data_IF_175912562025
#
_entry.id   IF_175912562025
#
_cell.length_a   1.000
_cell.length_b   1.000
_cell.length_c   1.000
_cell.angle_alpha   90.00
_cell.angle_beta   90.00
_cell.angle_gamma   90.00
#
_symmetry.space_group_name_H-M   'P 1'
#
loop_
_entity.id
_entity.type
_entity.pdbx_description
1 polymer ?
#
# COMPACT_ATOMS: atom_id res chain seq x y z
N UNK A 1 2.44 18.78 -4.80
CA UNK A 1 3.09 19.47 -3.59
C UNK A 1 2.73 18.02 -2.98
N UNK A 2 1.48 17.22 -2.85
CA UNK A 2 1.04 15.88 -2.01
C UNK A 2 2.47 15.02 -2.09
N UNK A 3 2.66 14.31 -3.59
CA UNK A 3 3.63 13.77 -3.72
C UNK A 3 4.95 14.08 -2.69
N UNK A 4 5.36 15.08 -2.58
CA UNK A 4 6.49 15.81 -1.94
C UNK A 4 6.37 16.09 -0.17
N UNK A 5 4.81 16.31 -0.05
CA UNK A 5 4.88 15.67 1.55
C UNK A 5 4.94 14.52 2.19
N UNK A 6 4.27 13.17 1.04
CA UNK A 6 4.64 12.08 1.43
C UNK A 6 5.63 11.40 1.75
N UNK A 7 6.48 11.80 1.04
CA UNK A 7 8.34 11.73 1.43
C UNK A 7 8.89 11.78 3.00
N UNK A 8 8.24 12.73 3.64
CA UNK A 8 7.98 12.83 4.69
C UNK A 8 7.31 12.16 5.99
N UNK A 9 6.72 10.88 5.46
CA UNK A 9 5.97 10.00 6.41
C UNK A 9 6.88 9.11 6.93
N UNK A 10 7.75 9.09 6.55
CA UNK A 10 9.38 8.14 7.34
C UNK A 10 9.02 8.74 8.58
N UNK A 11 9.43 10.07 8.68
CA UNK A 11 9.57 10.35 9.96
C UNK A 11 8.77 10.66 11.43
N UNK A 12 7.67 10.42 10.58
CA UNK A 12 6.22 9.85 11.92
C UNK A 12 6.50 8.59 11.78
N UNK A 13 7.35 7.39 11.83
CA UNK A 13 7.58 6.32 12.35
C UNK A 13 8.17 6.37 13.66
N UNK A 14 8.65 7.50 13.85
CA UNK A 14 9.89 7.25 15.45
C UNK A 14 9.30 7.84 16.94
N UNK A 15 7.93 8.39 16.40
CA UNK A 15 6.74 8.49 17.67
C UNK A 15 5.16 8.28 17.24
N UNK A 16 4.96 7.13 17.54
CA UNK A 16 3.98 6.06 17.10
C UNK A 16 3.20 6.11 18.73
N UNK A 17 2.27 6.76 18.95
CA UNK A 17 1.08 6.45 20.12
C UNK A 17 0.29 5.36 20.41
N UNK A 18 0.24 4.75 21.35
CA UNK A 18 -1.08 3.22 20.99
C UNK A 18 -1.91 4.18 22.35
N UNK A 19 -3.07 3.92 21.96
CA UNK A 19 -3.75 3.88 22.56
C UNK A 19 -3.95 3.11 23.69
N UNK A 20 -4.25 3.13 25.17
CA UNK A 20 -4.05 1.92 25.96
C UNK A 20 -5.70 2.26 26.94
N UNK A 21 -6.67 2.37 26.02
CA UNK A 21 -8.25 2.38 26.54
C UNK A 21 -8.54 0.83 27.06
N UNK A 22 -9.10 0.95 28.15
CA UNK A 22 -10.01 -0.12 29.04
C UNK A 22 -9.53 -1.29 28.27
N UNK A 23 -8.14 -2.15 28.79
CA UNK A 23 -8.18 -3.30 27.88
C UNK A 23 -9.63 -4.64 28.92
N UNK A 24 -10.25 -4.78 27.87
CA UNK A 24 -11.21 -5.85 28.21
C UNK A 24 -10.95 -7.10 28.82
N UNK A 25 -10.48 -7.75 29.98
CA UNK A 25 -10.29 -8.78 30.64
C UNK A 25 -10.43 -10.04 29.70
N UNK A 26 -11.64 -10.24 28.62
CA UNK A 26 -12.10 -11.49 28.08
C UNK A 26 -11.34 -10.99 26.14
N UNK A 27 -10.91 -9.57 26.07
CA UNK A 27 -10.87 -9.57 24.59
C UNK A 27 -9.32 -9.94 24.21
N UNK A 28 -9.36 -9.93 22.78
CA UNK A 28 -7.98 -10.27 22.20
C UNK A 28 -7.19 -9.68 22.01
N UNK A 29 -6.05 -10.18 22.26
CA UNK A 29 -4.53 -8.98 22.14
C UNK A 29 -3.70 -9.24 21.13
N UNK A 30 -3.96 -8.15 20.21
CA UNK A 30 -3.07 -8.50 18.40
C UNK A 30 -2.11 -7.23 19.22
N UNK A 31 -1.08 -8.22 18.13
CA UNK A 31 0.27 -7.99 18.30
C UNK A 31 0.80 -7.70 16.84
N UNK A 32 0.88 -6.16 16.87
CA UNK A 32 1.22 -5.90 15.15
C UNK A 32 2.87 -5.51 15.27
N UNK A 33 3.55 -6.26 14.37
CA UNK A 33 5.27 -6.08 14.27
C UNK A 33 5.31 -4.67 13.41
N UNK A 34 6.34 -4.09 14.51
CA UNK A 34 6.76 -2.92 14.09
C UNK A 34 7.26 -2.57 12.22
N UNK A 35 8.06 -3.19 12.01
CA UNK A 35 8.17 -3.58 10.98
C UNK A 35 7.35 -3.13 9.45
N UNK A 36 6.08 -3.60 9.49
CA UNK A 36 4.90 -4.10 8.78
C UNK A 36 4.12 -2.36 9.06
N UNK A 37 4.18 -2.11 10.38
CA UNK A 37 3.22 -1.14 10.11
C UNK A 37 4.00 0.49 9.70
N UNK A 38 5.46 0.34 10.05
CA UNK A 38 6.61 0.98 9.22
C UNK A 38 6.51 1.52 7.93
N UNK A 39 6.11 0.21 7.36
CA UNK A 39 6.10 -0.10 5.80
C UNK A 39 5.05 0.70 5.43
N UNK A 40 3.86 0.09 6.15
CA UNK A 40 1.90 0.24 6.07
C UNK A 40 1.88 2.18 5.77
N UNK A 41 2.80 3.10 7.10
CA UNK A 41 2.53 4.70 7.03
C UNK A 41 3.53 4.87 5.67
N UNK A 42 4.59 4.61 5.45
CA UNK A 42 5.24 4.71 4.19
C UNK A 42 4.47 4.89 3.05
N UNK A 43 3.80 3.83 2.78
CA UNK A 43 2.82 3.90 1.59
C UNK A 43 1.79 4.54 1.70
N UNK A 44 1.57 5.28 2.55
CA UNK A 44 0.51 5.55 2.89
C UNK A 44 0.31 7.67 2.61
N UNK A 45 -0.70 7.94 2.53
CA UNK A 45 -1.10 9.50 1.73
C UNK A 45 -1.31 10.28 3.06
N UNK A 46 -1.68 11.75 2.92
CA UNK A 46 -1.59 12.57 4.12
C UNK A 46 -3.38 13.08 3.54
N UNK A 47 -4.15 13.07 2.88
CA UNK A 47 -5.03 12.97 2.30
C UNK A 47 -5.93 11.96 1.77
N UNK A 48 -5.57 10.91 1.08
CA UNK A 48 -6.61 9.80 0.99
C UNK A 48 -5.98 8.51 2.06
N UNK A 49 -7.10 7.88 2.55
CA UNK A 49 -7.27 7.08 3.17
C UNK A 49 -6.64 5.86 2.70
N UNK A 50 -5.84 4.86 3.20
CA UNK A 50 -5.35 3.42 2.63
C UNK A 50 -5.71 2.51 3.67
N UNK A 51 -6.78 1.10 3.11
CA UNK A 51 -6.84 0.00 4.18
C UNK A 51 -6.28 -0.77 3.84
N UNK A 52 -5.70 -1.75 4.50
CA UNK A 52 -5.05 -3.18 4.47
C UNK A 52 -5.80 -4.41 5.43
N UNK A 53 -5.50 -5.33 4.48
CA UNK A 53 -6.41 -6.52 5.22
C UNK A 53 -5.43 -7.54 6.25
N UNK A 54 -5.70 -7.11 7.62
CA UNK A 54 -4.62 -8.19 8.54
C UNK A 54 -4.78 -9.47 8.41
N UNK A 55 -3.37 -10.39 8.60
CA UNK A 55 -3.49 -11.91 8.44
C UNK A 55 -2.91 -12.29 9.66
N UNK A 56 -2.61 -12.97 10.29
CA UNK A 56 -2.36 -13.45 11.51
C UNK A 56 -2.38 -14.84 11.95
N UNK A 57 -1.74 -15.32 12.78
CA UNK A 57 -2.66 -16.58 13.64
C UNK A 57 -2.35 -16.52 15.11
N UNK A 58 -3.11 -17.10 16.11
CA UNK A 58 -2.31 -17.73 17.34
C UNK A 58 -1.03 -17.93 17.57
N UNK A 59 -0.48 -17.78 18.49
CA UNK A 59 0.71 -18.73 18.54
C UNK A 59 0.23 -19.88 19.47
N UNK A 60 0.52 -21.44 19.27
CA UNK A 60 0.08 -22.80 20.10
C UNK A 60 -0.15 -22.45 21.60
N UNK A 61 0.66 -21.60 22.25
CA UNK A 61 1.17 -21.58 23.75
C UNK A 61 -0.31 -20.34 24.13
N UNK A 62 -1.06 -19.94 23.31
CA UNK A 62 -2.05 -18.61 23.84
C UNK A 62 -2.84 -18.23 22.68
N UNK A 63 -4.13 -18.98 22.80
CA UNK A 63 -5.11 -18.37 21.68
C UNK A 63 -6.36 -17.04 21.98
N UNK A 64 -5.69 -16.51 23.05
CA UNK A 64 -6.14 -14.81 23.43
C UNK A 64 -5.38 -13.88 22.84
N UNK A 65 -4.16 -14.59 22.72
CA UNK A 65 -2.99 -13.50 21.55
C UNK A 65 -3.27 -13.72 19.95
N UNK A 66 -3.02 -12.79 19.04
CA UNK A 66 -3.32 -12.46 17.71
C UNK A 66 -2.01 -12.01 16.82
N UNK A 67 -1.20 -12.58 16.81
CA UNK A 67 0.12 -12.27 16.04
C UNK A 67 -0.28 -11.61 14.85
N UNK A 68 0.21 -11.21 14.30
CA UNK A 68 -0.27 -10.21 12.62
C UNK A 68 0.81 -10.51 12.23
N UNK A 69 1.00 -11.07 10.85
CA UNK A 69 1.79 -11.88 10.34
C UNK A 69 1.74 -11.06 8.76
N UNK A 70 1.03 -10.35 8.20
CA UNK A 70 1.08 -9.82 6.78
C UNK A 70 -0.28 -9.18 7.25
N UNK A 71 -0.26 -7.78 5.60
CA UNK A 71 -1.12 -6.97 5.89
C UNK A 71 -1.28 -7.35 4.24
N UNK A 72 -2.63 -7.29 3.85
CA UNK A 72 -2.82 -7.54 2.52
C UNK A 72 -3.42 -6.38 1.91
N UNK A 73 -2.67 -5.66 0.70
CA UNK A 73 -3.36 -4.59 0.04
C UNK A 73 -3.87 -4.82 -0.83
N UNK A 74 -5.42 -4.67 -1.11
CA UNK A 74 -6.19 -5.04 -2.73
C UNK A 74 -5.83 -3.84 -3.21
N UNK A 75 -6.67 -3.69 -4.63
CA UNK A 75 -6.96 -3.15 -5.35
C UNK A 75 -8.01 -1.38 -4.41
N UNK A 76 -7.41 -0.68 -4.36
CA UNK A 76 -8.59 0.34 -3.68
C UNK A 76 -7.93 1.83 -4.35
N UNK A 77 -9.08 2.36 -3.57
CA UNK A 77 -9.19 3.88 -3.86
C UNK A 77 -9.71 4.68 -2.39
N UNK A 78 -8.94 5.88 -1.79
CA UNK A 78 -9.06 6.34 -1.13
C UNK A 78 -10.16 7.51 -1.27
N UNK A 79 -11.24 8.16 -0.47
CA UNK A 79 -10.86 9.70 -0.14
C UNK A 79 -10.83 9.67 1.03
N UNK A 80 -11.15 11.23 1.36
CA UNK A 80 -10.51 11.67 2.67
C UNK A 80 -11.42 11.33 4.12
N UNK A 81 -12.52 10.45 3.70
CA UNK A 81 -13.02 9.88 5.06
C UNK A 81 -13.79 8.50 5.00
N UNK A 82 -13.43 8.48 3.43
CA UNK A 82 -13.83 6.82 3.39
C UNK A 82 -12.70 5.52 2.62
N UNK A 83 -12.98 4.52 2.25
CA UNK A 83 -11.70 3.56 1.89
C UNK A 83 -12.60 2.92 0.89
N UNK A 84 -12.65 2.51 -0.58
CA UNK A 84 -12.84 1.74 -1.25
C UNK A 84 -12.81 0.44 -1.66
N UNK A 85 -12.92 -0.75 -1.35
CA UNK A 85 -12.67 -2.05 -1.25
C UNK A 85 -12.96 -2.50 -1.99
N UNK A 86 -12.61 -3.55 -2.89
CA UNK A 86 -13.27 -4.65 -3.59
C UNK A 86 -14.36 -5.60 -2.58
N UNK A 87 -15.21 -5.74 -2.49
CA UNK A 87 -16.11 -6.85 -2.23
C UNK A 87 -14.99 -8.62 -1.68
N UNK A 88 -14.20 -8.73 -2.76
CA UNK A 88 -13.18 -9.98 -2.39
C UNK A 88 -12.49 -9.94 -1.63
N UNK A 89 -12.20 -10.55 -0.63
CA UNK A 89 -11.26 -11.21 -0.05
C UNK A 89 -10.07 -11.95 -0.67
N UNK A 90 -8.45 -11.06 -0.34
CA UNK A 90 -7.32 -11.96 -0.77
C UNK A 90 -6.93 -13.02 -0.87
N UNK A 91 -7.02 -13.63 -1.84
CA UNK A 91 -6.25 -15.42 -1.55
C UNK A 91 -5.20 -15.35 -2.27
N UNK A 92 -4.22 -16.36 -1.51
CA UNK A 92 -3.08 -16.50 -2.23
C UNK A 92 -2.35 -18.04 -1.54
N UNK A 93 -1.38 -18.64 -2.15
CA UNK A 93 -1.04 -20.41 -2.04
C UNK A 93 -0.27 -19.79 -0.35
N UNK A 94 0.41 -19.00 -0.19
CA UNK A 94 0.66 -18.61 1.25
C UNK A 94 0.03 -18.03 2.27
N UNK A 95 -1.20 -18.25 1.87
CA UNK A 95 -2.34 -17.51 2.89
C UNK A 95 -3.38 -18.94 2.93
N UNK A 96 -2.59 -19.61 2.34
CA UNK A 96 -3.62 -21.64 2.67
C UNK A 96 -3.13 -21.77 4.27
N UNK A 97 -3.88 -22.04 4.71
CA UNK A 97 -4.08 -22.15 6.32
C UNK A 97 -4.93 -20.86 7.27
N UNK A 98 -5.74 -20.17 6.55
CA UNK A 98 -6.65 -19.10 6.99
C UNK A 98 -7.91 -19.45 6.15
N UNK A 99 -8.78 -19.92 6.66
CA UNK A 99 -10.16 -20.53 5.68
C UNK A 99 -11.16 -19.04 5.24
N UNK A 100 -11.03 -19.42 4.32
CA UNK A 100 -12.32 -18.79 3.34
C UNK A 100 -12.38 -18.88 1.56
N UNK A 101 -13.55 -19.11 1.36
CA UNK A 101 -13.37 -19.36 -0.65
C UNK A 101 -14.95 -18.35 -1.20
N UNK A 102 -15.32 -18.27 -2.74
CA UNK A 102 -14.32 -17.56 -3.27
C UNK A 102 -15.28 -16.59 -4.65
N UNK A 103 -14.59 -15.50 -5.34
CA UNK A 103 -15.14 -15.46 -6.72
C UNK A 103 -14.34 -14.11 -7.11
N UNK A 104 -12.91 -13.80 -7.56
CA UNK A 104 -12.28 -12.93 -8.37
C UNK A 104 -10.84 -13.27 -8.49
N UNK A 105 -10.48 -13.21 -9.77
CA UNK A 105 -9.13 -13.73 -9.11
C UNK A 105 -7.99 -12.56 -9.70
N UNK A 106 -7.32 -12.53 -8.42
CA UNK A 106 -5.99 -11.83 -8.53
C UNK A 106 -4.86 -12.49 -7.73
N UNK A 107 -4.02 -12.46 -8.35
CA UNK A 107 -2.66 -13.44 -7.65
C UNK A 107 -2.18 -12.22 -6.36
N UNK A 108 -2.15 -12.74 -5.94
CA UNK A 108 -0.90 -12.03 -4.63
C UNK A 108 0.25 -11.76 -4.94
N UNK A 109 1.34 -11.13 -4.79
CA UNK A 109 2.55 -11.47 -4.63
C UNK A 109 3.76 -11.18 -3.40
N UNK A 110 3.80 -11.85 -2.76
CA UNK A 110 5.03 -11.88 -1.61
C UNK A 110 6.29 -10.78 -1.83
N UNK A 111 5.79 -9.22 -1.80
CA UNK A 111 6.46 -8.16 -2.55
C UNK A 111 6.42 -6.85 -1.10
N UNK A 112 7.24 -5.89 -1.44
CA UNK A 112 7.06 -4.69 -0.57
C UNK A 112 6.34 -3.98 -1.35
N UNK A 113 5.46 -3.40 -0.62
CA UNK A 113 4.23 -2.66 -1.05
C UNK A 113 5.04 -1.53 -2.07
N UNK A 114 4.50 -1.00 -3.08
CA UNK A 114 4.81 -0.14 -3.76
C UNK A 114 4.14 1.53 -2.98
N UNK A 115 5.33 2.31 -3.17
CA UNK A 115 4.83 3.77 -2.84
C UNK A 115 3.50 3.93 -3.62
N UNK A 116 2.57 5.02 -2.64
CA UNK A 116 1.71 5.22 -3.09
C UNK A 116 1.66 6.34 -4.72
N UNK A 117 2.28 6.93 -4.91
CA UNK A 117 3.02 7.73 -5.71
C UNK A 117 3.72 6.77 -6.67
N UNK A 118 4.42 5.60 -6.90
CA UNK A 118 5.17 5.10 -7.97
C UNK A 118 4.42 4.80 -9.49
N UNK A 119 5.35 5.04 -10.22
CA UNK A 119 4.83 5.43 -12.08
C UNK A 119 4.06 4.02 -12.12
N UNK A 120 3.98 2.94 -11.60
CA UNK A 120 2.63 1.85 -11.93
C UNK A 120 1.78 1.90 -12.14
N UNK A 121 1.72 2.97 -10.40
CA UNK A 121 -0.04 3.31 -9.93
C UNK A 121 -0.36 5.01 -10.94
N UNK A 122 0.35 5.31 -11.76
CA UNK A 122 0.34 6.80 -13.00
C UNK A 122 0.48 6.20 -14.32
N UNK A 123 -0.27 5.33 -14.88
CA UNK A 123 0.35 4.40 -16.32
C UNK A 123 -0.10 6.03 -16.79
N UNK A 124 -1.40 6.89 -16.93
CA UNK A 124 -1.56 7.89 -17.91
C UNK A 124 -0.73 9.07 -17.27
N UNK A 125 -0.14 9.33 -16.87
CA UNK A 125 0.92 10.46 -16.80
C UNK A 125 1.95 10.27 -17.51
N UNK A 126 2.35 9.10 -18.05
CA UNK A 126 3.10 8.71 -19.11
C UNK A 126 2.68 8.69 -20.64
N UNK A 127 1.60 8.38 -20.36
CA UNK A 127 0.59 8.46 -21.92
C UNK A 127 0.62 9.59 -22.59
N UNK A 128 1.06 10.74 -22.02
CA UNK A 128 0.85 12.00 -22.44
C UNK A 128 2.18 12.25 -23.41
N UNK A 129 3.08 11.74 -23.43
CA UNK A 129 4.25 11.84 -24.17
C UNK A 129 3.81 11.16 -25.33
N UNK A 130 2.82 10.39 -25.73
CA UNK A 130 3.08 9.47 -26.82
C UNK A 130 1.79 9.98 -27.93
N UNK A 131 0.95 11.29 -27.66
CA UNK A 131 0.53 11.96 -28.16
C UNK A 131 1.14 13.54 -29.11
N UNK A 132 2.22 13.52 -28.87
CA UNK A 132 2.59 14.65 -29.54
C UNK A 132 3.53 14.77 -30.93
N UNK A 133 3.27 13.51 -31.48
CA UNK A 133 3.89 13.58 -33.12
C UNK A 133 3.22 15.09 -33.74
N UNK A 134 3.93 16.11 -33.41
CA UNK A 134 4.49 16.83 -34.67
C UNK A 134 6.09 18.03 -35.30
N UNK A 135 6.29 16.95 -35.53
CA UNK A 135 7.69 17.35 -35.37
C UNK A 135 8.13 18.20 -36.77
N UNK A 136 6.78 19.52 -37.19
CA UNK A 136 7.29 20.29 -37.88
C UNK A 136 6.65 21.64 -37.67
N UNK A 137 7.28 22.78 -37.04
CA UNK A 137 8.13 23.52 -37.51
C UNK A 137 9.04 24.30 -36.88
N UNK A 138 10.56 24.80 -37.42
CA UNK A 138 11.15 25.41 -37.01
C UNK A 138 12.71 24.15 -36.06
N UNK A 139 13.04 23.26 -37.46
CA UNK A 139 14.18 22.56 -37.19
C UNK A 139 15.04 23.94 -37.54
N UNK A 140 16.02 24.40 -36.68
CA UNK A 140 16.83 25.23 -36.11
C UNK A 140 17.95 24.63 -36.71
N UNK A 141 18.55 25.07 -38.28
CA UNK A 141 19.86 24.48 -38.58
C UNK A 141 20.98 24.01 -37.56
N UNK A 142 20.76 22.68 -36.69
CA UNK A 142 22.07 22.51 -35.96
C UNK A 142 22.88 21.80 -36.75
N UNK A 143 24.23 22.78 -37.50
CA UNK A 143 25.25 21.51 -38.00
C UNK A 143 25.55 21.08 -36.56
N UNK A 144 25.80 19.46 -36.62
CA UNK A 144 26.66 19.07 -36.13
C UNK A 144 27.59 18.52 -36.64
N UNK A 145 28.83 18.91 -36.51
CA UNK A 145 29.79 18.55 -37.24
C UNK A 145 30.57 18.07 -35.55
N UNK A 146 30.35 16.87 -35.23
CA UNK A 146 31.40 15.82 -34.69
C UNK A 146 32.76 16.60 -35.46
N UNK A 147 33.73 16.99 -34.84
CA UNK A 147 35.23 17.07 -34.69
C UNK A 147 35.68 16.35 -33.66
#
# INVERSE_FOLDING_TARGET
IRAISATNLHLRTNHIHVSSDDIKETGYRYILPKNILKKFIIISDLRAQISGYLYGVSPPDNPQIKEIRCVVLPPQWGTHQTVYLPNLLPQHEYLKGVHHDASMKYDLILSNPKEFYHEIHRPSHFLNFSNEENPDTYAADREDRCS
#
